data_IF_129673847703
#
_entry.id   IF_129673847703
#
_cell.length_a   1.000
_cell.length_b   1.000
_cell.length_c   1.000
_cell.angle_alpha   90.00
_cell.angle_beta   90.00
_cell.angle_gamma   90.00
#
_symmetry.space_group_name_H-M   'P 1'
#
loop_
_entity.id
_entity.type
_entity.pdbx_description
1 polymer ?
#
# COMPACT_ATOMS: atom_id res chain seq x y z
N UNK A 1 12.17 -15.50 4.51
CA UNK A 1 11.72 -16.40 3.65
C UNK A 1 12.26 -15.99 2.58
N UNK A 2 12.26 -17.37 1.75
CA UNK A 2 12.27 -18.19 0.23
C UNK A 2 10.96 -18.11 -0.36
N UNK A 3 10.14 -19.68 0.07
CA UNK A 3 9.44 -20.00 -0.39
C UNK A 3 8.83 -20.99 0.73
N UNK A 4 7.67 -21.40 0.40
CA UNK A 4 7.25 -22.15 1.30
C UNK A 4 7.37 -23.66 0.37
N UNK A 5 7.77 -24.74 1.56
CA UNK A 5 7.73 -26.04 0.71
C UNK A 5 6.06 -26.71 0.12
N UNK A 6 6.44 -28.10 -0.66
CA UNK A 6 5.24 -28.53 -0.48
C UNK A 6 5.36 -30.20 -0.56
N UNK A 7 4.74 -31.32 -0.01
CA UNK A 7 4.78 -32.20 -0.71
C UNK A 7 3.56 -32.43 -1.40
N UNK A 8 3.20 -32.69 -2.72
CA UNK A 8 1.91 -32.34 -3.32
C UNK A 8 1.39 -31.34 -3.50
N UNK A 9 0.05 -31.34 -2.62
CA UNK A 9 -0.57 -30.11 -2.18
C UNK A 9 -0.29 -29.89 -0.21
N UNK A 10 0.37 -30.38 -0.39
CA UNK A 10 0.12 -30.34 1.44
C UNK A 10 1.49 -29.12 1.49
N UNK A 11 1.36 -28.18 2.39
CA UNK A 11 2.46 -27.13 3.09
C UNK A 11 3.18 -28.11 3.95
N UNK A 12 4.39 -28.10 3.87
CA UNK A 12 5.22 -28.56 4.74
C UNK A 12 6.53 -27.98 5.66
N UNK A 13 6.54 -26.59 5.48
CA UNK A 13 7.35 -25.75 5.91
C UNK A 13 8.20 -25.05 4.82
N UNK A 14 9.03 -24.03 5.28
CA UNK A 14 9.72 -22.70 4.45
C UNK A 14 11.29 -22.94 4.24
N UNK A 15 11.57 -22.47 3.04
CA UNK A 15 12.99 -22.26 2.92
C UNK A 15 13.48 -20.61 3.41
N UNK A 16 14.27 -20.82 4.10
CA UNK A 16 14.55 -19.54 4.90
C UNK A 16 16.17 -19.22 4.80
N UNK A 17 16.49 -17.65 4.45
CA UNK A 17 17.44 -16.99 4.67
C UNK A 17 17.82 -16.19 5.41
N UNK A 18 19.05 -16.72 6.45
CA UNK A 18 19.65 -16.12 7.47
C UNK A 18 21.29 -15.80 7.55
N UNK A 19 21.65 -14.82 7.40
CA UNK A 19 22.97 -15.10 8.01
C UNK A 19 23.86 -15.31 6.50
N UNK A 20 23.58 -15.01 5.74
CA UNK A 20 24.15 -15.57 3.75
C UNK A 20 23.83 -17.25 3.99
N UNK A 21 23.37 -18.23 4.94
CA UNK A 21 22.96 -19.55 4.89
C UNK A 21 21.36 -19.54 4.51
N UNK A 22 21.47 -20.64 3.57
CA UNK A 22 19.88 -21.13 3.42
C UNK A 22 19.58 -22.33 4.20
N UNK A 23 18.23 -22.72 4.51
CA UNK A 23 17.58 -24.06 5.15
C UNK A 23 16.55 -23.96 5.40
N UNK A 24 15.82 -25.34 5.41
CA UNK A 24 14.32 -25.50 5.98
C UNK A 24 14.14 -25.86 7.23
N UNK A 25 13.01 -24.68 7.13
CA UNK A 25 12.28 -24.79 8.62
C UNK A 25 11.17 -25.75 8.41
N UNK A 26 10.76 -26.86 9.25
CA UNK A 26 9.79 -27.84 9.12
C UNK A 26 8.68 -27.43 9.90
N UNK A 27 7.36 -27.15 9.26
CA UNK A 27 5.84 -26.79 10.04
C UNK A 27 5.19 -27.65 9.30
N UNK A 28 3.95 -28.29 10.03
CA UNK A 28 2.47 -29.19 9.95
C UNK A 28 1.75 -27.74 9.36
N UNK A 29 1.54 -26.39 9.51
CA UNK A 29 1.16 -25.54 9.32
C UNK A 29 1.82 -24.53 9.18
N UNK A 30 1.68 -23.14 7.59
CA UNK A 30 2.33 -22.42 7.33
C UNK A 30 1.10 -21.07 7.44
N UNK A 31 1.59 -19.58 8.29
CA UNK A 31 0.69 -18.89 7.73
C UNK A 31 1.50 -17.86 6.99
N UNK A 32 1.08 -17.20 6.18
CA UNK A 32 1.75 -16.17 4.83
C UNK A 32 1.03 -14.75 5.91
N UNK A 33 1.83 -14.22 6.26
CA UNK A 33 1.71 -12.78 6.85
C UNK A 33 2.33 -11.57 6.58
N UNK A 34 3.24 -11.95 5.48
CA UNK A 34 4.17 -10.82 4.84
C UNK A 34 3.73 -9.70 4.29
N UNK A 35 2.17 -9.28 4.19
CA UNK A 35 1.31 -8.35 3.49
C UNK A 35 1.06 -8.17 2.57
N UNK A 36 0.17 -7.70 1.80
CA UNK A 36 -0.46 -7.34 0.41
C UNK A 36 0.58 -7.62 -1.05
N UNK A 37 1.34 -7.33 -0.69
CA UNK A 37 2.69 -7.42 -1.40
C UNK A 37 3.33 -8.65 -1.66
N UNK A 38 4.08 -8.88 -0.65
CA UNK A 38 4.96 -10.49 -0.38
C UNK A 38 4.28 -11.49 -0.06
N UNK A 39 3.06 -11.48 0.54
CA UNK A 39 2.58 -12.55 0.44
C UNK A 39 2.19 -13.32 -0.75
N UNK A 40 1.26 -12.69 -1.68
CA UNK A 40 1.16 -13.05 -2.65
C UNK A 40 2.48 -13.73 -4.29
N UNK A 41 3.09 -12.37 -3.43
CA UNK A 41 5.12 -12.71 -4.24
C UNK A 41 5.32 -14.25 -3.55
N UNK A 42 5.26 -15.07 -2.39
CA UNK A 42 6.30 -16.02 -1.78
C UNK A 42 5.14 -17.19 -2.41
N UNK A 43 3.49 -17.03 -2.71
CA UNK A 43 2.71 -18.04 -2.74
C UNK A 43 3.23 -18.15 -4.37
N UNK A 44 3.64 -17.15 -5.67
CA UNK A 44 4.05 -17.50 -6.52
C UNK A 44 5.22 -18.24 -6.22
N UNK A 45 5.95 -17.60 -6.15
CA UNK A 45 7.68 -18.11 -5.34
C UNK A 45 8.02 -19.65 -5.44
N UNK A 46 6.39 -19.84 -4.70
CA UNK A 46 6.35 -21.34 -3.91
C UNK A 46 5.42 -22.23 -4.78
N UNK A 47 4.76 -21.98 -6.64
CA UNK A 47 4.06 -22.71 -7.00
C UNK A 47 3.03 -22.35 -7.38
N UNK A 48 2.46 -21.50 -6.52
CA UNK A 48 1.13 -20.89 -6.28
C UNK A 48 0.64 -20.01 -7.19
N UNK A 49 -0.50 -19.86 -8.04
CA UNK A 49 -0.27 -18.56 -8.48
C UNK A 49 -0.78 -19.08 -10.53
N UNK A 50 -1.18 -17.70 -10.92
CA UNK A 50 -1.27 -18.05 -12.46
C UNK A 50 -0.29 -18.24 -13.60
N UNK A 51 -1.10 -19.62 -14.36
CA UNK A 51 -0.17 -20.38 -14.85
C UNK A 51 0.88 -19.59 -15.50
N UNK A 52 0.55 -18.92 -16.47
CA UNK A 52 1.50 -17.84 -17.58
C UNK A 52 2.20 -17.49 -16.91
N UNK A 53 1.75 -16.98 -15.82
CA UNK A 53 3.24 -16.05 -14.94
C UNK A 53 4.33 -17.17 -14.43
N UNK A 54 3.71 -18.23 -13.46
CA UNK A 54 4.98 -19.07 -13.12
C UNK A 54 5.60 -19.84 -14.43
N UNK A 55 4.91 -20.23 -15.64
CA UNK A 55 5.82 -20.16 -16.83
C UNK A 55 6.48 -19.35 -17.47
N UNK A 56 6.15 -18.53 -17.04
CA UNK A 56 7.08 -17.30 -18.12
C UNK A 56 8.34 -17.00 -16.68
N UNK A 57 8.06 -17.63 -15.68
CA UNK A 57 9.42 -17.42 -14.50
C UNK A 57 10.22 -18.96 -14.43
N UNK A 58 10.00 -20.04 -15.19
CA UNK A 58 10.00 -21.35 -14.97
C UNK A 58 9.91 -21.64 -13.21
N UNK A 59 8.88 -21.39 -12.95
CA UNK A 59 8.61 -21.57 -11.62
C UNK A 59 7.35 -23.15 -11.93
N UNK A 60 7.93 -24.26 -11.33
CA UNK A 60 7.22 -25.33 -11.71
C UNK A 60 6.15 -25.08 -10.41
N UNK A 61 4.41 -25.23 -11.12
CA UNK A 61 3.08 -25.07 -10.48
C UNK A 61 3.24 -26.00 -9.57
N UNK A 62 2.30 -25.73 -8.47
CA UNK A 62 2.12 -26.40 -7.01
C UNK A 62 0.63 -26.41 -7.25
N UNK A 63 0.06 -25.47 -7.53
CA UNK A 63 -1.40 -24.93 -7.79
C UNK A 63 -1.69 -24.25 -8.95
N UNK A 64 -2.39 -24.06 -9.48
CA UNK A 64 -3.24 -22.93 -9.95
C UNK A 64 -3.84 -22.26 -9.55
N UNK A 65 -3.69 -21.33 -9.21
CA UNK A 65 -4.72 -19.95 -8.80
C UNK A 65 -4.47 -18.60 -9.16
N UNK A 66 -5.29 -18.30 -10.26
CA UNK A 66 -4.83 -16.93 -11.00
C UNK A 66 -5.79 -15.89 -10.57
N UNK A 67 -5.98 -15.97 -9.05
CA UNK A 67 -6.25 -14.56 -8.07
C UNK A 67 -5.35 -14.13 -7.43
N UNK A 68 -3.95 -15.32 -7.31
CA UNK A 68 -2.83 -14.94 -6.43
C UNK A 68 -1.82 -13.80 -7.52
N UNK A 69 -2.03 -12.61 -6.29
CA UNK A 69 -1.28 -10.94 -7.02
C UNK A 69 -2.60 -9.84 -7.75
N UNK A 70 -3.30 -10.45 -8.08
CA UNK A 70 -4.74 -9.87 -8.54
C UNK A 70 -5.39 -8.67 -7.35
N UNK A 71 -6.02 -7.85 -7.75
CA UNK A 71 -7.21 -7.33 -7.15
C UNK A 71 -6.27 -6.23 -5.94
N UNK A 72 -5.18 -5.80 -6.06
CA UNK A 72 -4.49 -5.19 -5.28
C UNK A 72 -5.47 -3.38 -5.47
N UNK A 73 -5.79 -3.40 -4.08
CA UNK A 73 -6.50 -2.11 -3.73
C UNK A 73 -4.88 -1.13 -2.93
N UNK A 74 -5.19 0.34 -3.19
CA UNK A 74 -4.49 0.69 -2.83
C UNK A 74 -5.30 2.53 -3.07
N UNK A 75 -5.11 3.27 -2.01
CA UNK A 75 -5.98 4.68 -2.09
C UNK A 75 -4.54 5.64 -3.04
N UNK A 76 -5.52 6.15 -3.70
CA UNK A 76 -4.53 6.84 -4.75
C UNK A 76 -4.71 8.22 -3.89
N UNK A 77 -3.25 9.24 -4.09
CA UNK A 77 -3.57 10.31 -3.48
C UNK A 77 -2.77 11.17 -4.33
N UNK A 78 -3.68 12.70 -4.47
CA UNK A 78 -2.85 13.69 -4.85
C UNK A 78 -2.39 14.90 -4.62
N UNK A 79 -1.52 15.62 -4.13
CA UNK A 79 -1.60 16.88 -3.15
C UNK A 79 -0.96 18.00 -3.38
N UNK A 80 -1.67 18.87 -3.30
CA UNK A 80 -1.16 20.43 -3.92
C UNK A 80 -0.87 20.90 -2.07
N UNK A 81 0.63 21.81 -2.30
CA UNK A 81 1.06 22.42 -1.34
C UNK A 81 1.30 23.69 -1.54
N UNK A 82 1.23 24.40 -0.32
CA UNK A 82 1.10 26.12 -0.62
C UNK A 82 2.15 26.40 0.56
N UNK A 83 2.51 27.44 0.44
CA UNK A 83 2.97 27.90 1.81
C UNK A 83 1.93 29.25 2.47
N UNK A 84 1.81 28.86 4.19
CA UNK A 84 1.13 29.80 4.41
C UNK A 84 1.73 31.12 4.51
N UNK A 85 0.58 32.36 4.64
CA UNK A 85 0.95 33.77 4.63
C UNK A 85 2.10 34.13 5.56
N UNK A 86 2.91 34.93 5.31
CA UNK A 86 3.47 35.32 6.93
C UNK A 86 2.92 35.80 8.15
N UNK A 87 3.27 35.56 9.27
CA UNK A 87 2.69 35.87 9.54
C UNK A 87 1.17 35.01 10.25
N UNK A 88 0.92 33.75 9.65
CA UNK A 88 -0.09 32.84 10.10
C UNK A 88 0.62 31.98 10.19
N UNK A 89 -0.64 30.93 10.87
CA UNK A 89 -0.06 29.91 11.48
C UNK A 89 -1.62 29.06 11.31
N UNK A 90 -1.14 28.02 10.48
CA UNK A 90 -2.54 27.12 10.72
C UNK A 90 -2.66 26.04 11.87
N UNK A 91 -3.70 26.30 12.50
CA UNK A 91 -3.80 24.93 13.59
C UNK A 91 -4.62 23.59 12.78
N UNK A 92 -4.13 22.62 13.53
CA UNK A 92 -4.90 20.99 13.14
C UNK A 92 -6.60 21.24 13.84
N UNK A 93 -7.42 21.11 12.87
CA UNK A 93 -8.76 20.81 13.07
C UNK A 93 -9.50 21.58 13.06
N UNK A 94 -8.57 23.31 13.65
CA UNK A 94 -9.36 24.80 13.67
C UNK A 94 -9.77 25.46 11.90
N UNK A 95 -8.59 25.20 11.76
CA UNK A 95 -8.50 25.93 9.85
C UNK A 95 -8.58 25.18 9.18
N UNK A 96 -9.75 23.72 8.80
CA UNK A 96 -9.62 22.85 7.75
C UNK A 96 -11.31 22.91 7.41
N UNK A 97 -10.97 23.10 6.21
CA UNK A 97 -12.18 22.77 5.04
C UNK A 97 -12.04 21.15 4.34
N UNK A 98 -12.88 20.96 4.57
CA UNK A 98 -13.01 19.25 3.88
C UNK A 98 -14.62 19.36 2.84
N UNK A 99 -13.74 18.95 1.37
CA UNK A 99 -14.73 18.68 0.47
C UNK A 99 -14.86 17.24 0.18
N UNK A 100 -15.92 16.52 0.12
CA UNK A 100 -16.15 15.33 -0.27
C UNK A 100 -17.32 15.49 -1.68
N UNK A 101 -16.45 14.56 -2.73
CA UNK A 101 -17.26 14.23 -3.86
C UNK A 101 -17.71 12.82 -4.41
N UNK A 102 -18.82 12.13 -3.52
CA UNK A 102 -18.87 10.58 -4.33
C UNK A 102 -19.60 11.29 -5.73
N UNK A 103 -19.18 10.55 -6.53
CA UNK A 103 -19.12 9.84 -7.91
C UNK A 103 -19.04 8.61 -8.49
N UNK A 104 -20.13 8.69 -9.64
CA UNK A 104 -19.94 7.05 -9.71
C UNK A 104 -18.88 7.29 -11.63
N UNK A 105 -18.12 5.68 -11.49
CA UNK A 105 -16.86 5.42 -12.07
C UNK A 105 -17.47 5.54 -13.64
N UNK A 106 -16.55 5.63 -14.50
CA UNK A 106 -16.96 4.97 -15.85
C UNK A 106 -17.51 3.86 -16.02
N UNK A 107 -18.45 3.16 -16.27
CA UNK A 107 -18.72 1.43 -16.45
C UNK A 107 -19.02 1.56 -15.37
N UNK A 108 -18.90 1.54 -14.00
CA UNK A 108 -19.83 1.26 -12.67
C UNK A 108 -21.41 1.08 -13.03
N UNK A 109 -21.60 -0.14 -12.31
CA UNK A 109 -23.01 -0.45 -11.97
C UNK A 109 -23.72 0.11 -10.57
N UNK A 110 -22.54 0.16 -9.50
CA UNK A 110 -22.90 0.79 -8.56
C UNK A 110 -22.83 2.39 -8.53
N UNK A 111 -23.73 3.08 -7.56
CA UNK A 111 -23.86 4.21 -7.46
C UNK A 111 -22.73 4.72 -6.93
N UNK A 112 -22.26 5.98 -6.76
CA UNK A 112 -21.31 6.47 -6.11
C UNK A 112 -20.16 5.76 -5.20
N UNK A 113 -19.68 4.90 -6.38
CA UNK A 113 -18.62 3.63 -6.27
C UNK A 113 -17.26 4.45 -5.97
N UNK A 114 -16.93 5.74 -6.22
CA UNK A 114 -15.46 6.18 -5.65
C UNK A 114 -16.01 8.07 -4.91
N UNK A 115 -15.11 8.05 -4.04
CA UNK A 115 -15.23 9.29 -3.21
C UNK A 115 -13.73 10.11 -4.01
N UNK A 116 -13.93 11.43 -3.87
CA UNK A 116 -12.56 12.13 -4.51
C UNK A 116 -12.96 13.02 -2.50
N UNK A 117 -11.86 13.08 -2.23
CA UNK A 117 -11.72 13.82 -0.83
C UNK A 117 -10.89 14.76 -0.53
N UNK A 118 -10.84 15.97 -0.31
CA UNK A 118 -9.74 16.80 0.34
C UNK A 118 -9.46 16.77 1.83
N UNK A 119 -8.32 16.48 1.87
CA UNK A 119 -8.26 16.52 3.66
C UNK A 119 -7.20 17.35 3.94
N UNK A 120 -6.99 18.72 4.78
CA UNK A 120 -6.13 19.80 4.76
C UNK A 120 -4.98 18.84 5.90
N UNK A 121 -4.13 19.06 5.89
CA UNK A 121 -2.70 18.75 6.74
C UNK A 121 -2.07 19.33 7.10
N UNK A 122 -2.32 19.98 8.35
CA UNK A 122 -0.99 20.59 9.12
C UNK A 122 -0.61 19.58 10.04
N UNK A 123 0.95 19.31 9.82
CA UNK A 123 1.73 18.92 10.24
C UNK A 123 2.36 18.89 11.41
N UNK A 124 1.77 18.97 12.71
CA UNK A 124 2.58 19.73 13.87
C UNK A 124 3.46 18.95 14.64
N UNK A 125 3.73 17.41 14.23
CA UNK A 125 4.56 16.61 14.79
C UNK A 125 6.13 17.10 14.53
N UNK A 126 7.08 16.90 15.58
CA UNK A 126 8.46 17.45 15.10
C UNK A 126 9.24 16.44 14.30
N UNK A 127 10.22 16.80 13.09
CA UNK A 127 10.73 15.92 12.43
C UNK A 127 11.80 15.41 12.99
N UNK A 128 11.67 14.18 13.10
CA UNK A 128 12.29 12.67 13.79
C UNK A 128 13.62 12.70 12.79
N UNK A 129 13.93 12.73 11.61
CA UNK A 129 14.74 12.78 10.59
C UNK A 129 14.92 14.11 9.77
N UNK A 130 15.74 14.71 9.72
CA UNK A 130 16.09 15.83 8.96
C UNK A 130 15.81 15.87 7.68
N UNK A 131 15.38 16.67 6.58
CA UNK A 131 15.42 17.17 5.34
C UNK A 131 14.07 15.37 4.91
N UNK A 132 13.82 14.94 5.53
CA UNK A 132 12.76 13.91 4.72
C UNK A 132 11.48 14.34 4.58
N UNK A 133 11.26 15.21 5.39
CA UNK A 133 9.32 15.48 5.69
C UNK A 133 9.54 16.32 4.41
N UNK A 134 10.40 17.30 3.63
CA UNK A 134 9.67 18.61 3.26
C UNK A 134 10.35 19.52 2.07
N UNK A 135 10.96 18.67 1.42
CA UNK A 135 12.05 19.21 0.52
C UNK A 135 11.64 18.72 -0.57
N UNK A 136 10.79 17.89 -0.78
CA UNK A 136 10.48 16.92 -2.91
C UNK A 136 9.68 18.04 -2.99
N UNK A 137 8.67 18.59 -2.21
CA UNK A 137 7.10 19.44 -2.50
C UNK A 137 6.88 21.10 -2.60
N UNK A 138 7.89 21.69 -1.38
CA UNK A 138 7.99 23.21 -1.17
C UNK A 138 9.10 23.99 -0.95
N UNK A 139 10.56 23.46 -1.63
CA UNK A 139 11.54 23.91 -1.47
C UNK A 139 12.27 24.07 -0.53
N UNK A 140 12.76 25.86 0.00
CA UNK A 140 13.07 25.99 0.88
C UNK A 140 12.02 26.34 2.52
N UNK A 141 11.02 26.91 1.92
CA UNK A 141 9.48 27.02 3.12
C UNK A 141 10.22 26.27 4.29
N UNK A 142 9.45 26.10 5.46
CA UNK A 142 9.61 25.73 6.91
C UNK A 142 8.49 25.55 6.79
N UNK A 143 8.60 23.94 7.64
CA UNK A 143 7.36 22.97 7.50
C UNK A 143 5.99 23.02 8.06
N UNK A 144 6.18 24.80 9.04
CA UNK A 144 5.74 24.80 9.90
C UNK A 144 4.87 26.06 9.25
N UNK A 145 5.10 26.34 7.86
CA UNK A 145 4.76 27.52 7.32
C UNK A 145 3.94 26.89 5.92
N UNK A 146 3.86 25.46 5.72
CA UNK A 146 2.93 24.90 4.60
C UNK A 146 1.81 23.92 5.41
N UNK A 147 0.87 24.64 4.00
CA UNK A 147 -0.27 23.97 4.53
C UNK A 147 -0.44 22.63 2.87
N UNK A 148 -1.02 22.01 3.47
CA UNK A 148 -1.41 20.29 2.42
C UNK A 148 -3.03 20.16 1.75
N UNK A 149 -3.03 19.87 0.80
CA UNK A 149 -4.56 19.59 0.18
C UNK A 149 -4.32 18.47 -0.51
N UNK A 150 -4.75 17.15 -0.01
CA UNK A 150 -4.72 15.80 -0.13
C UNK A 150 -6.14 15.41 -0.99
N UNK A 151 -6.10 15.29 -2.33
CA UNK A 151 -6.92 14.28 -2.86
C UNK A 151 -6.92 13.22 -2.97
N UNK A 152 -7.61 12.65 -1.84
CA UNK A 152 -7.70 11.03 -2.15
C UNK A 152 -8.91 10.34 -3.21
N UNK A 153 -8.36 9.50 -4.03
CA UNK A 153 -9.78 8.62 -4.24
C UNK A 153 -9.86 6.83 -3.84
N UNK A 154 -10.95 6.43 -3.41
CA UNK A 154 -11.03 5.63 -2.62
C UNK A 154 -12.26 4.78 -3.18
N UNK A 155 -12.30 3.94 -2.75
CA UNK A 155 -14.26 3.03 -2.66
C UNK A 155 -15.16 3.85 -1.51
N UNK A 156 -16.45 4.05 -1.58
CA UNK A 156 -17.18 4.32 -0.18
C UNK A 156 -16.78 3.99 0.91
N UNK A 157 -16.84 2.46 0.79
CA UNK A 157 -16.80 1.44 2.02
C UNK A 157 -15.22 1.14 2.21
N UNK A 158 -14.49 1.69 1.45
CA UNK A 158 -13.06 1.24 1.86
C UNK A 158 -12.43 1.43 3.20
N UNK A 159 -11.76 0.65 3.84
CA UNK A 159 -11.31 0.73 5.12
C UNK A 159 -10.45 1.42 5.03
N UNK A 160 -10.64 2.83 5.60
CA UNK A 160 -10.04 4.44 5.92
C UNK A 160 -10.68 5.51 5.44
N UNK A 161 -12.02 5.28 4.75
CA UNK A 161 -13.18 6.36 4.98
C UNK A 161 -13.33 7.02 6.17
#
# INVERSE_FOLDING_TARGET
VRKVLFEGKKAVGVEVESGGEVFNVEADRVVLSAGAIKSPHLLMLSGVGPKDQLERFGIPQVHELPGVGQNLFNHMSAQVTFKVKDGITLGGGVDSAHFGLHYTSNGSSEANDMLLRTTPVVDEREERVAGVRTKYLIGDVPPEQVARISCTLGLPDGAGT
#
